data_IF_758439519571
#
_entry.id   IF_758439519571
#
_cell.length_a   1.000
_cell.length_b   1.000
_cell.length_c   1.000
_cell.angle_alpha   90.00
_cell.angle_beta   90.00
_cell.angle_gamma   90.00
#
_symmetry.space_group_name_H-M   'P 1'
#
loop_
_entity.id
_entity.type
_entity.pdbx_description
1 polymer ?
#
# COMPACT_ATOMS: atom_id res chain seq x y z
N UNK A 1 4.93 -4.92 21.05
CA UNK A 1 3.83 -4.72 20.24
C UNK A 1 3.29 -6.29 19.05
N UNK A 2 2.23 -6.36 19.01
CA UNK A 2 1.71 -7.47 18.09
C UNK A 2 1.56 -7.06 16.91
N UNK A 3 1.49 -8.35 15.83
CA UNK A 3 1.07 -7.96 14.82
C UNK A 3 -0.31 -6.58 14.00
N UNK A 4 -0.96 -6.81 15.25
CA UNK A 4 -2.12 -5.58 14.43
C UNK A 4 -1.54 -3.95 14.80
N UNK A 5 -0.76 -3.82 16.23
CA UNK A 5 -0.15 -2.69 16.51
C UNK A 5 0.49 -2.57 15.80
N UNK A 6 1.47 -3.37 15.24
CA UNK A 6 2.63 -2.95 14.48
C UNK A 6 2.49 -2.60 12.79
N UNK A 7 1.15 -3.27 12.47
CA UNK A 7 0.50 -2.64 11.19
C UNK A 7 -0.20 -1.34 11.37
N UNK A 8 -0.85 -1.28 12.54
CA UNK A 8 -1.65 -0.38 12.25
C UNK A 8 -0.61 1.22 12.38
N UNK A 9 0.27 1.31 13.16
CA UNK A 9 1.72 2.35 12.94
C UNK A 9 2.23 2.41 11.68
N UNK A 10 2.79 1.36 11.12
CA UNK A 10 3.62 1.27 10.03
C UNK A 10 2.76 1.90 8.53
N UNK A 11 1.40 1.42 8.70
CA UNK A 11 0.46 2.45 7.72
C UNK A 11 -0.34 3.36 8.42
N UNK A 12 0.41 4.20 9.59
CA UNK A 12 -0.46 5.43 9.80
C UNK A 12 -0.32 6.40 9.04
N UNK A 13 -1.28 7.12 8.52
CA UNK A 13 -1.82 8.17 7.44
C UNK A 13 -2.99 9.26 7.83
N UNK A 14 -3.73 9.86 6.58
CA UNK A 14 -4.64 10.26 7.27
C UNK A 14 -5.67 9.69 8.74
N UNK A 15 -6.21 10.72 9.68
CA UNK A 15 -6.77 10.01 10.69
C UNK A 15 -8.40 10.30 10.77
N UNK A 16 -8.56 10.88 9.43
CA UNK A 16 -10.14 11.38 9.38
C UNK A 16 -10.96 10.48 8.74
N UNK A 17 -10.67 9.45 8.38
CA UNK A 17 -11.10 8.44 7.49
C UNK A 17 -10.26 7.62 7.09
N UNK A 18 -10.74 6.17 6.44
CA UNK A 18 -10.33 4.78 5.89
C UNK A 18 -11.04 4.14 5.03
N UNK A 19 -10.72 3.34 4.22
CA UNK A 19 -11.36 2.35 3.21
C UNK A 19 -11.48 1.49 4.45
N UNK A 20 -13.16 0.72 3.41
CA UNK A 20 -13.09 -0.84 4.06
C UNK A 20 -13.30 -1.26 2.91
N UNK A 21 -13.42 -2.72 2.53
CA UNK A 21 -14.30 -3.64 1.60
C UNK A 21 -14.38 -4.55 2.33
N UNK A 22 -15.94 -5.08 1.86
CA UNK A 22 -16.49 -6.19 2.05
C UNK A 22 -16.32 -7.07 1.03
N UNK A 23 -15.98 -8.39 1.70
CA UNK A 23 -14.78 -9.43 1.10
C UNK A 23 -16.46 -10.26 0.77
N UNK A 24 -17.13 -10.56 0.05
CA UNK A 24 -17.68 -11.29 -0.75
C UNK A 24 -17.25 -12.52 -0.78
N UNK A 25 -17.82 -13.77 -0.32
CA UNK A 25 -17.74 -15.02 -0.16
C UNK A 25 -17.58 -15.77 -1.55
N UNK A 26 -18.74 -14.96 -2.58
CA UNK A 26 -19.25 -15.55 -4.20
C UNK A 26 -17.87 -15.10 -5.19
N UNK A 27 -17.29 -15.94 -5.45
CA UNK A 27 -16.47 -15.83 -6.57
C UNK A 27 -17.22 -15.97 -8.12
N UNK A 28 -17.30 -14.97 -8.40
CA UNK A 28 -17.49 -15.10 -10.10
C UNK A 28 -16.30 -15.28 -11.01
N UNK A 29 -16.16 -16.18 -11.85
CA UNK A 29 -15.39 -15.98 -13.21
C UNK A 29 -13.89 -15.50 -12.35
N UNK A 30 -13.79 -16.65 -11.13
CA UNK A 30 -12.23 -16.28 -10.57
C UNK A 30 -12.27 -14.63 -10.06
N UNK A 31 -12.75 -13.99 -9.74
CA UNK A 31 -12.85 -12.91 -9.25
C UNK A 31 -13.61 -13.13 -7.98
N UNK A 32 -13.27 -12.17 -7.18
CA UNK A 32 -14.07 -12.28 -5.87
C UNK A 32 -15.14 -10.92 -5.78
N UNK A 33 -16.48 -10.76 -5.97
CA UNK A 33 -16.67 -9.30 -6.01
C UNK A 33 -16.27 -8.99 -4.78
N UNK A 34 -15.90 -7.40 -4.69
CA UNK A 34 -15.63 -6.88 -3.68
C UNK A 34 -16.42 -5.32 -3.58
N UNK A 35 -17.17 -5.09 -2.48
CA UNK A 35 -17.75 -3.76 -2.46
C UNK A 35 -16.87 -2.79 -1.81
N UNK A 36 -16.02 -1.44 -2.20
CA UNK A 36 -15.45 -0.62 -1.31
C UNK A 36 -15.90 0.39 -1.31
N UNK A 37 -16.14 1.44 0.12
CA UNK A 37 -16.47 2.34 0.38
C UNK A 37 -15.66 3.35 1.81
N UNK A 38 -15.67 4.31 1.84
CA UNK A 38 -14.89 5.21 2.75
C UNK A 38 -16.07 5.33 3.81
N UNK A 39 -15.00 4.95 5.01
CA UNK A 39 -15.76 5.57 6.34
C UNK A 39 -15.19 6.77 7.00
N UNK A 40 -16.13 7.42 7.54
CA UNK A 40 -15.05 8.94 8.11
C UNK A 40 -14.50 8.86 9.44
N UNK A 41 -14.02 7.61 10.30
CA UNK A 41 -13.47 7.44 11.15
C UNK A 41 -12.04 6.80 10.83
N UNK A 42 -11.07 7.37 12.19
CA UNK A 42 -9.88 6.70 12.01
C UNK A 42 -10.03 5.06 11.92
N UNK A 43 -8.74 5.03 11.56
CA UNK A 43 -8.76 3.42 11.49
C UNK A 43 -8.08 2.83 13.34
N UNK A 44 -8.89 1.77 13.50
CA UNK A 44 -8.77 1.24 15.02
C UNK A 44 -7.93 0.04 14.17
N UNK A 45 -7.14 -0.53 15.68
CA UNK A 45 -7.13 -1.53 16.76
C UNK A 45 -7.42 -3.13 16.30
N UNK A 46 -8.60 -2.27 16.20
CA UNK A 46 -10.09 -3.74 16.13
C UNK A 46 -10.32 -3.72 14.73
N UNK A 47 -10.38 -3.12 14.33
CA UNK A 47 -10.00 -3.38 12.55
C UNK A 47 -9.03 -3.72 11.62
N UNK A 48 -7.84 -3.31 12.35
CA UNK A 48 -6.49 -4.16 12.08
C UNK A 48 -6.69 -5.28 12.40
N UNK A 49 -7.13 -5.44 13.55
CA UNK A 49 -7.55 -7.23 13.72
C UNK A 49 -8.35 -7.78 13.01
N UNK A 50 -9.44 -6.83 12.47
CA UNK A 50 -10.85 -7.97 11.49
C UNK A 50 -9.73 -8.10 10.25
N UNK A 51 -8.86 -7.35 9.65
CA UNK A 51 -8.29 -7.43 8.76
C UNK A 51 -7.33 -8.14 8.25
N UNK A 52 -6.64 -8.49 9.45
CA UNK A 52 -5.49 -9.47 9.60
C UNK A 52 -6.74 -11.22 9.84
N UNK A 53 -7.69 -11.12 10.71
CA UNK A 53 -8.32 -12.18 10.41
C UNK A 53 -8.98 -12.80 9.04
N UNK A 54 -9.12 -11.84 8.43
CA UNK A 54 -9.71 -12.04 7.02
C UNK A 54 -11.08 -11.32 6.75
N UNK A 55 -11.91 -10.82 8.47
CA UNK A 55 -13.16 -10.29 8.22
C UNK A 55 -13.43 -8.83 7.38
N UNK A 56 -12.13 -8.51 7.42
CA UNK A 56 -12.38 -7.18 6.00
C UNK A 56 -11.88 -6.86 5.49
N UNK A 57 -11.38 -6.23 3.72
CA UNK A 57 -10.49 -5.46 3.32
C UNK A 57 -10.55 -3.90 4.00
N UNK A 58 -9.09 -3.66 4.34
CA UNK A 58 -9.11 -1.98 4.66
C UNK A 58 -7.95 -1.58 3.87
N UNK A 59 -8.15 0.19 3.73
CA UNK A 59 -7.45 0.54 2.67
C UNK A 59 -7.29 2.17 4.16
N UNK A 60 -5.60 1.97 3.85
CA UNK A 60 -5.34 3.69 4.89
C UNK A 60 -4.95 4.70 3.64
N UNK A 61 -5.05 5.79 3.86
CA UNK A 61 -5.26 6.89 3.44
C UNK A 61 -3.72 7.37 3.58
N UNK A 62 -3.01 7.46 2.49
CA UNK A 62 -1.51 8.12 2.79
C UNK A 62 -0.68 9.54 3.66
N UNK A 63 -1.91 10.35 2.95
CA UNK A 63 -1.53 11.70 3.06
C UNK A 63 -2.40 12.13 3.86
N UNK A 64 -1.85 13.19 4.97
CA UNK A 64 -2.77 13.34 5.80
C UNK A 64 -3.14 15.38 5.42
N UNK A 65 -3.77 16.06 6.40
CA UNK A 65 -3.86 17.28 6.32
C UNK A 65 -2.83 18.15 5.62
N UNK A 66 -2.08 17.69 6.39
CA UNK A 66 -0.52 18.76 6.10
C UNK A 66 0.30 18.31 4.66
N UNK A 67 -0.79 17.47 4.21
CA UNK A 67 0.47 17.03 2.85
C UNK A 67 1.39 16.27 3.16
N UNK A 68 1.67 15.20 4.01
CA UNK A 68 2.40 14.89 4.72
C UNK A 68 2.07 13.21 4.48
N UNK A 69 3.37 12.43 4.81
CA UNK A 69 2.80 11.14 4.78
C UNK A 69 4.05 10.04 5.68
N UNK A 70 3.60 9.00 5.95
CA UNK A 70 4.32 8.12 6.79
C UNK A 70 4.91 6.82 6.14
N UNK A 71 4.06 6.67 5.16
CA UNK A 71 4.23 5.42 4.26
C UNK A 71 3.76 5.77 2.92
N UNK A 72 4.64 5.46 1.79
CA UNK A 72 3.63 5.46 0.15
C UNK A 72 3.94 4.16 -0.18
N UNK A 73 3.91 4.14 -1.60
CA UNK A 73 3.62 2.29 -2.21
C UNK A 73 3.20 3.08 -3.67
N UNK A 74 4.38 2.25 -4.23
CA UNK A 74 3.99 2.05 -6.06
C UNK A 74 3.25 0.93 -6.18
N UNK A 75 2.25 0.87 -7.09
CA UNK A 75 1.47 -0.19 -7.50
C UNK A 75 2.12 -0.14 -8.88
N UNK A 76 2.45 -1.91 -9.35
CA UNK A 76 2.85 -1.77 -10.51
C UNK A 76 2.05 -3.17 -11.37
N UNK A 77 1.19 -2.66 -12.17
CA UNK A 77 0.13 -3.41 -12.50
C UNK A 77 0.24 -4.23 -14.01
N UNK A 78 1.60 -4.25 -14.46
CA UNK A 78 1.99 -5.00 -15.47
C UNK A 78 2.36 -6.39 -15.49
N UNK A 79 2.08 -7.07 -16.66
CA UNK A 79 2.12 -8.83 -16.82
C UNK A 79 2.27 -8.93 -17.97
N UNK A 80 3.40 -10.33 -18.21
CA UNK A 80 3.64 -11.38 -16.90
C UNK A 80 4.51 -10.22 -16.12
N UNK A 81 5.25 -10.33 -14.93
CA UNK A 81 6.06 -9.67 -13.67
C UNK A 81 7.13 -10.45 -13.09
N UNK A 82 8.33 -10.31 -13.94
CA UNK A 82 9.63 -10.88 -12.53
C UNK A 82 10.09 -10.62 -11.64
N UNK A 83 9.41 -10.91 -10.06
CA UNK A 83 9.46 -10.40 -9.05
C UNK A 83 10.82 -10.57 -8.48
N UNK A 84 11.55 -11.64 -9.39
CA UNK A 84 12.91 -11.51 -8.99
C UNK A 84 13.59 -10.92 -9.22
N UNK A 85 13.75 -10.41 -10.46
CA UNK A 85 14.28 -9.47 -11.20
C UNK A 85 13.66 -7.95 -10.79
N UNK A 86 12.72 -7.65 -10.24
CA UNK A 86 12.17 -6.55 -9.40
C UNK A 86 13.11 -6.16 -7.98
N UNK A 87 12.56 -7.21 -7.41
CA UNK A 87 13.50 -7.17 -6.08
C UNK A 87 15.38 -7.00 -6.19
N UNK A 88 15.93 -7.63 -7.17
CA UNK A 88 17.50 -7.71 -7.34
C UNK A 88 17.91 -5.94 -7.78
N UNK A 89 16.57 -5.50 -9.00
CA UNK A 89 16.73 -4.17 -9.62
C UNK A 89 16.93 -3.15 -7.99
N UNK A 90 15.90 -3.59 -7.33
CA UNK A 90 15.42 -2.63 -5.54
C UNK A 90 17.09 -2.65 -5.31
N UNK A 91 17.70 -3.67 -5.25
CA UNK A 91 18.46 -3.79 -4.11
C UNK A 91 19.61 -3.08 -4.47
N UNK A 92 20.15 -3.39 -6.25
CA UNK A 92 21.08 -2.51 -6.65
C UNK A 92 21.02 -0.83 -6.41
N UNK A 93 19.90 -0.53 -6.74
CA UNK A 93 19.54 0.75 -6.16
C UNK A 93 19.43 1.09 -4.71
N UNK A 94 19.71 0.14 -3.82
CA UNK A 94 19.94 0.49 -2.21
C UNK A 94 18.61 0.75 -1.40
N UNK A 95 17.33 0.49 -2.41
CA UNK A 95 15.89 1.13 -2.07
C UNK A 95 15.67 0.30 -0.65
N UNK A 96 15.11 1.18 0.58
CA UNK A 96 14.56 0.42 1.58
C UNK A 96 13.65 0.23 1.55
N UNK A 97 12.73 -1.00 1.11
CA UNK A 97 11.45 -1.12 0.68
C UNK A 97 11.03 -2.71 0.99
N UNK A 98 9.46 -2.83 0.99
CA UNK A 98 9.25 -3.79 1.38
C UNK A 98 8.12 -4.19 -0.06
N UNK A 99 8.46 -5.49 -0.61
CA UNK A 99 7.30 -5.84 -2.02
C UNK A 99 6.65 -6.90 -1.45
N UNK A 100 5.37 -6.78 -2.20
CA UNK A 100 4.18 -7.71 -2.02
C UNK A 100 3.48 -8.08 -3.09
N UNK A 101 3.29 -9.16 -3.70
CA UNK A 101 2.50 -9.97 -4.52
C UNK A 101 1.57 -9.32 -4.66
N UNK A 102 1.05 -8.64 -5.49
CA UNK A 102 -0.25 -8.59 -5.92
C UNK A 102 -1.12 -9.45 -6.26
N UNK A 103 -2.66 -9.37 -5.75
CA UNK A 103 -3.46 -10.20 -6.25
C UNK A 103 -3.77 -10.72 -7.42
N UNK A 104 -3.20 -9.55 -8.55
CA UNK A 104 -3.10 -10.16 -9.91
C UNK A 104 -1.93 -10.39 -10.58
N UNK A 105 -0.99 -10.68 -10.07
CA UNK A 105 0.07 -10.96 -10.22
C UNK A 105 1.37 -10.01 -10.36
N UNK A 106 0.66 -8.44 -10.30
CA UNK A 106 2.03 -7.74 -10.28
C UNK A 106 2.15 -7.29 -8.51
N UNK A 107 2.94 -6.16 -8.34
CA UNK A 107 3.51 -6.14 -7.26
C UNK A 107 2.85 -4.83 -6.63
N UNK A 108 3.36 -4.30 -5.07
CA UNK A 108 2.88 -3.48 -4.50
C UNK A 108 4.28 -2.76 -3.73
N UNK A 109 4.63 -2.21 -4.14
CA UNK A 109 6.19 -1.78 -3.50
C UNK A 109 5.58 -1.21 -2.39
N UNK A 110 6.09 -1.02 -0.93
CA UNK A 110 5.85 -0.18 0.40
C UNK A 110 7.27 0.03 0.85
N UNK A 111 7.31 1.83 0.70
CA UNK A 111 8.20 2.65 1.75
C UNK A 111 7.52 2.77 3.04
N UNK A 112 8.24 2.47 4.03
CA UNK A 112 8.29 3.54 5.56
C UNK A 112 9.20 4.39 5.98
N UNK A 113 8.25 5.16 6.77
CA UNK A 113 9.50 6.24 7.46
C UNK A 113 9.36 6.52 8.63
N UNK A 114 10.13 6.92 9.48
CA UNK A 114 10.23 7.13 10.75
C UNK A 114 8.99 8.28 11.32
N UNK A 115 9.60 9.03 10.13
CA UNK A 115 9.43 10.68 10.69
C UNK A 115 8.25 11.16 9.43
N UNK A 116 7.26 12.06 9.52
CA UNK A 116 6.43 12.61 8.58
C UNK A 116 7.13 13.28 7.76
N UNK A 117 7.03 13.40 6.46
CA UNK A 117 7.70 13.74 5.32
C UNK A 117 6.76 14.06 4.37
N UNK A 118 7.48 15.53 3.60
CA UNK A 118 6.82 16.06 2.05
C UNK A 118 5.99 15.11 1.77
N UNK A 119 4.51 14.59 1.17
CA UNK A 119 4.60 13.65 0.42
C UNK A 119 4.71 14.62 -1.48
N UNK A 120 4.47 15.58 -1.37
CA UNK A 120 5.63 16.12 -2.95
C UNK A 120 6.83 14.99 -3.39
N UNK A 121 7.81 15.61 -2.10
CA UNK A 121 9.12 15.03 -1.98
C UNK A 121 8.83 12.89 -1.64
N UNK A 122 7.94 12.51 -1.24
CA UNK A 122 7.78 11.27 -1.75
C UNK A 122 7.70 10.90 -3.25
N UNK A 123 6.31 11.68 -3.65
CA UNK A 123 6.30 11.15 -5.20
C UNK A 123 7.23 11.78 -6.10
N UNK A 124 7.81 12.57 -5.92
CA UNK A 124 9.02 12.54 -6.79
C UNK A 124 10.41 11.55 -6.59
N UNK A 125 10.79 11.01 -5.66
CA UNK A 125 11.73 10.43 -5.04
C UNK A 125 11.17 8.65 -6.08
N UNK A 126 9.66 8.51 -5.85
CA UNK A 126 8.88 7.72 -6.24
C UNK A 126 8.86 7.07 -7.34
N UNK A 127 8.66 8.39 -8.28
CA UNK A 127 8.79 8.71 -9.60
C UNK A 127 10.03 8.38 -10.27
N UNK A 128 11.64 8.83 -9.41
CA UNK A 128 12.74 8.80 -10.27
C UNK A 128 12.83 6.67 -9.77
N UNK A 129 12.42 6.40 -8.93
CA UNK A 129 12.74 4.96 -8.75
C UNK A 129 11.92 3.90 -9.53
N UNK A 130 10.78 4.53 -9.33
CA UNK A 130 9.89 3.80 -10.73
C UNK A 130 10.54 3.86 -12.21
N UNK A 131 10.86 4.50 -12.42
CA UNK A 131 11.64 5.04 -14.03
C UNK A 131 12.73 4.18 -13.95
N UNK A 132 13.56 4.79 -13.09
CA UNK A 132 14.77 3.16 -12.59
C UNK A 132 14.61 1.63 -12.96
N UNK A 133 13.49 1.47 -12.02
CA UNK A 133 12.79 0.35 -11.87
C UNK A 133 12.32 -0.11 -13.52
N UNK A 134 12.42 0.73 -14.55
CA UNK A 134 11.62 0.26 -15.76
C UNK A 134 10.00 0.50 -15.96
N UNK A 135 9.51 0.89 -14.73
CA UNK A 135 8.26 0.58 -14.41
C UNK A 135 7.14 2.21 -14.05
N UNK A 136 7.99 3.75 -15.28
CA UNK A 136 7.66 4.81 -15.08
C UNK A 136 6.23 5.34 -15.06
N UNK A 137 5.34 4.41 -15.41
CA UNK A 137 4.02 4.80 -15.63
C UNK A 137 2.80 4.25 -14.14
N UNK A 138 3.86 3.28 -13.17
CA UNK A 138 2.56 2.76 -12.39
C UNK A 138 2.49 3.71 -11.73
N UNK A 139 1.45 3.42 -10.71
CA UNK A 139 0.40 4.25 -9.98
C UNK A 139 2.03 4.75 -8.63
N UNK A 140 1.93 5.83 -7.84
CA UNK A 140 2.48 5.92 -6.85
C UNK A 140 1.37 6.55 -5.87
N UNK A 141 1.40 6.26 -4.64
CA UNK A 141 0.78 6.50 -3.41
C UNK A 141 1.34 6.96 -2.44
N UNK A 142 1.49 8.42 -1.62
CA UNK A 142 0.54 9.32 -1.89
C UNK A 142 0.84 9.92 -3.84
#
# INVERSE_FOLDING_TARGET
>A
MNLSEELLEAFKGFSGAHGQTDVSQERTAGKQKAKSFIVRNPLTLQLMEGHISGKKGIGAIPINEENKCRFGALDIDEYPLDHNQLIDKLEELKVPCIVCRSKSGGAHIFFFFKEWMSAGDFRDKAAEISSALGHGRCEIFP
#
